data_IF_219724648918
#
_entry.id   IF_219724648918
#
_cell.length_a   1.000
_cell.length_b   1.000
_cell.length_c   1.000
_cell.angle_alpha   90.00
_cell.angle_beta   90.00
_cell.angle_gamma   90.00
#
_symmetry.space_group_name_H-M   'P 1'
#
loop_
_entity.id
_entity.type
_entity.pdbx_description
1 polymer ?
#
# COMPACT_ATOMS: atom_id res chain seq x y z
N UNK A 1 4.76 -13.26 6.03
CA UNK A 1 4.26 -12.11 6.09
C UNK A 1 4.76 -10.76 5.47
N UNK A 2 4.52 -10.75 4.29
CA UNK A 2 4.80 -8.93 2.99
C UNK A 2 4.58 -7.84 4.43
N UNK A 3 5.33 -6.85 4.73
CA UNK A 3 5.24 -5.64 4.81
C UNK A 3 5.48 -4.72 3.63
N UNK A 4 4.50 -3.55 3.91
CA UNK A 4 4.48 -2.27 2.71
C UNK A 4 4.37 -0.99 4.03
N UNK A 5 5.68 -0.53 3.48
CA UNK A 5 5.51 1.12 4.07
C UNK A 5 5.09 2.08 3.14
N UNK A 6 3.88 2.82 3.39
CA UNK A 6 3.38 3.32 2.22
C UNK A 6 3.67 5.03 2.80
N UNK A 7 3.39 5.86 1.96
CA UNK A 7 3.61 7.19 1.97
C UNK A 7 5.08 8.21 2.00
N UNK A 8 5.60 7.05 1.31
CA UNK A 8 7.09 7.88 1.17
C UNK A 8 7.37 8.79 0.79
N UNK A 9 7.97 10.23 0.87
CA UNK A 9 8.36 11.38 0.69
C UNK A 9 9.72 12.32 0.57
N UNK A 10 10.41 11.51 0.65
CA UNK A 10 11.82 11.90 1.62
C UNK A 10 12.77 11.20 1.38
N UNK A 11 14.12 11.63 0.98
CA UNK A 11 15.60 10.81 1.20
C UNK A 11 15.30 10.21 2.45
N UNK A 12 15.25 10.63 3.48
CA UNK A 12 14.91 10.54 5.14
C UNK A 12 14.11 9.50 5.09
N UNK A 13 12.73 9.71 4.21
CA UNK A 13 12.11 8.37 4.41
C UNK A 13 12.71 6.48 3.53
N UNK A 14 13.55 7.07 3.05
CA UNK A 14 14.34 6.11 2.05
C UNK A 14 15.16 5.04 2.43
N UNK A 15 16.27 5.96 3.85
CA UNK A 15 16.99 5.80 4.51
C UNK A 15 16.31 5.25 5.66
N UNK A 16 15.40 4.90 6.08
CA UNK A 16 14.23 4.03 6.82
C UNK A 16 14.15 3.32 6.25
N UNK A 17 13.62 2.90 5.18
CA UNK A 17 13.14 2.36 4.36
C UNK A 17 14.01 1.11 3.65
N UNK A 18 15.39 1.62 3.66
CA UNK A 18 16.88 0.61 3.10
C UNK A 18 16.94 -0.16 4.80
N UNK A 19 17.14 0.87 5.52
CA UNK A 19 17.44 0.09 6.90
C UNK A 19 17.03 -1.45 7.31
N UNK A 20 15.30 -0.53 7.57
CA UNK A 20 14.68 -1.47 8.06
C UNK A 20 13.68 -2.78 7.00
N UNK A 21 14.25 -2.89 5.74
CA UNK A 21 13.68 -3.69 4.73
C UNK A 21 12.90 -4.42 5.02
N UNK A 22 11.48 -3.14 4.85
CA UNK A 22 10.36 -3.80 4.14
C UNK A 22 10.37 -4.37 3.13
N UNK A 23 9.13 -5.49 2.34
CA UNK A 23 8.96 -6.06 1.42
C UNK A 23 8.64 -4.92 0.30
N UNK A 24 7.69 -3.88 0.42
CA UNK A 24 7.26 -2.47 -0.24
C UNK A 24 7.61 -1.61 -0.13
N UNK A 25 7.35 -0.33 -1.13
CA UNK A 25 7.68 0.96 -0.29
C UNK A 25 6.46 1.60 -1.31
N UNK A 26 5.84 2.34 -0.69
CA UNK A 26 4.69 2.98 -1.49
C UNK A 26 4.99 4.39 -1.53
N UNK A 27 4.27 5.07 -2.57
CA UNK A 27 4.76 6.12 -2.67
C UNK A 27 3.15 7.10 -3.93
N UNK A 28 2.79 7.78 -2.94
CA UNK A 28 1.49 8.48 -3.95
C UNK A 28 1.92 9.54 -4.70
N UNK A 29 1.11 9.53 -5.83
CA UNK A 29 1.56 9.99 -7.20
C UNK A 29 -0.24 10.58 -7.57
N UNK A 30 0.02 11.73 -8.47
CA UNK A 30 -1.50 12.08 -9.31
C UNK A 30 -2.27 12.43 -8.40
N UNK A 31 -2.32 12.43 -6.95
CA UNK A 31 -3.72 12.83 -6.00
C UNK A 31 -2.61 14.06 -5.11
N UNK A 32 -2.80 15.15 -5.39
CA UNK A 32 -2.54 16.65 -5.05
C UNK A 32 -3.24 16.69 -3.33
N UNK A 33 -5.10 16.34 -3.51
CA UNK A 33 -5.11 16.12 -2.43
C UNK A 33 -4.75 15.74 -0.78
N UNK A 34 -3.17 14.60 -0.98
CA UNK A 34 -2.87 13.92 -0.41
C UNK A 34 -1.34 14.85 0.39
N UNK A 35 -1.26 15.40 1.27
CA UNK A 35 -0.10 15.71 2.10
C UNK A 35 1.16 14.59 1.66
N UNK A 36 0.86 13.68 1.09
CA UNK A 36 2.38 12.79 0.72
C UNK A 36 1.99 12.28 -0.87
N UNK A 37 1.92 13.58 -1.86
CA UNK A 37 1.68 13.60 -3.15
C UNK A 37 2.96 13.78 -3.15
N UNK A 38 3.53 13.15 -4.19
CA UNK A 38 4.80 13.95 -4.94
C UNK A 38 4.93 13.68 -6.20
N UNK A 39 5.92 14.76 -7.09
CA UNK A 39 5.95 14.47 -8.30
C UNK A 39 6.68 13.48 -8.80
N UNK A 40 6.16 13.10 -10.21
CA UNK A 40 7.00 12.23 -11.15
C UNK A 40 8.50 12.34 -10.89
N UNK A 41 9.43 13.40 -10.84
CA UNK A 41 10.70 13.87 -10.76
C UNK A 41 11.21 13.17 -9.33
N UNK A 42 10.03 13.75 -8.67
CA UNK A 42 10.79 13.24 -6.75
C UNK A 42 11.12 11.63 -6.63
N UNK A 43 9.60 11.18 -7.65
CA UNK A 43 9.83 9.58 -7.36
C UNK A 43 10.51 9.03 -8.19
N UNK A 44 11.40 9.49 -9.27
CA UNK A 44 12.39 8.84 -9.86
C UNK A 44 13.65 8.96 -9.06
N UNK A 45 13.74 9.95 -8.76
CA UNK A 45 15.06 10.67 -7.32
C UNK A 45 14.96 9.18 -6.35
N UNK A 46 13.61 9.30 -6.00
CA UNK A 46 13.75 8.44 -4.78
C UNK A 46 13.79 6.81 -4.59
N UNK A 47 13.19 6.48 -5.94
CA UNK A 47 13.27 5.12 -6.48
C UNK A 47 14.72 4.84 -6.46
N UNK A 48 15.87 5.70 -7.12
CA UNK A 48 16.98 5.11 -7.73
C UNK A 48 17.89 4.97 -6.27
N UNK A 49 17.32 5.41 -5.37
CA UNK A 49 18.06 5.85 -3.88
C UNK A 49 17.40 4.47 -2.92
N UNK A 50 15.88 3.57 -3.76
CA UNK A 50 15.82 2.67 -2.76
C UNK A 50 16.80 1.54 -2.97
N UNK A 51 16.90 0.36 -2.03
CA UNK A 51 17.11 -0.93 -1.81
C UNK A 51 16.36 -1.95 -3.48
N UNK A 52 17.24 -2.56 -3.55
CA UNK A 52 17.03 -3.11 -5.04
C UNK A 52 15.88 -4.48 -4.40
N UNK A 53 15.78 -4.47 -3.07
CA UNK A 53 15.60 -5.78 -2.78
C UNK A 53 13.71 -5.26 -2.03
N UNK A 54 13.73 -3.84 -2.35
CA UNK A 54 12.33 -3.29 -1.62
C UNK A 54 11.72 -2.92 -3.23
N UNK A 55 10.53 -3.49 -2.86
CA UNK A 55 9.75 -3.21 -4.20
C UNK A 55 8.84 -1.64 -4.52
N UNK A 56 9.37 -1.33 -5.73
CA UNK A 56 8.13 0.04 -5.32
C UNK A 56 6.91 0.32 -6.32
N UNK A 57 6.30 0.73 -5.20
CA UNK A 57 4.72 0.61 -5.92
C UNK A 57 4.08 2.33 -5.79
N UNK A 58 3.61 2.50 -7.03
CA UNK A 58 2.91 4.09 -7.36
C UNK A 58 1.69 4.03 -6.72
N UNK A 59 1.39 4.52 -5.83
CA UNK A 59 0.15 4.58 -4.88
C UNK A 59 -1.39 5.86 -5.73
N UNK A 60 -1.95 5.54 -6.48
CA UNK A 60 -3.00 6.24 -7.37
C UNK A 60 -4.66 6.44 -6.98
N UNK A 61 -5.32 7.30 -6.98
CA UNK A 61 -6.21 7.54 -6.86
C UNK A 61 -7.30 7.70 -8.77
N UNK A 62 -8.09 6.94 -9.19
CA UNK A 62 -8.11 6.90 -10.24
C UNK A 62 -7.59 7.32 -11.73
N UNK A 63 -6.68 6.87 -11.69
CA UNK A 63 -5.61 7.50 -12.17
C UNK A 63 -5.79 7.16 -13.98
N UNK A 64 -5.03 8.04 -14.70
CA UNK A 64 -5.28 7.64 -16.27
C UNK A 64 -4.64 6.69 -17.05
N UNK A 65 -4.44 5.88 -17.88
CA UNK A 65 -3.27 5.35 -18.88
C UNK A 65 -1.78 5.99 -18.67
N UNK A 66 -2.21 7.48 -18.92
CA UNK A 66 -0.99 7.68 -19.26
C UNK A 66 -0.02 8.36 -18.03
N UNK A 67 -1.24 8.02 -16.87
CA UNK A 67 -0.80 8.42 -15.37
C UNK A 67 0.22 7.21 -15.17
N UNK A 68 -0.10 6.15 -15.33
CA UNK A 68 0.22 4.54 -14.92
C UNK A 68 1.37 4.23 -15.95
N UNK A 69 1.53 4.95 -17.43
CA UNK A 69 3.31 5.28 -18.02
C UNK A 69 3.65 6.16 -17.73
N UNK A 70 3.21 7.20 -17.21
CA UNK A 70 4.86 8.07 -15.98
C UNK A 70 5.35 6.93 -15.08
N UNK A 71 4.20 6.15 -13.87
CA UNK A 71 4.42 5.53 -13.45
C UNK A 71 5.60 4.37 -13.70
N UNK A 72 5.20 4.15 -14.65
CA UNK A 72 6.06 2.62 -15.44
C UNK A 72 7.66 3.46 -15.59
N UNK A 73 7.95 4.54 -16.53
CA UNK A 73 8.79 5.56 -16.91
C UNK A 73 9.50 6.20 -15.63
N UNK A 74 9.15 6.59 -14.62
CA UNK A 74 9.62 6.66 -13.32
C UNK A 74 10.55 5.64 -12.68
N UNK A 75 9.97 4.22 -13.18
CA UNK A 75 10.99 2.78 -12.43
C UNK A 75 10.44 2.15 -11.57
N UNK A 76 9.23 2.42 -11.10
CA UNK A 76 8.05 1.68 -10.28
C UNK A 76 8.27 0.00 -11.17
N UNK A 77 7.74 -0.19 -9.76
CA UNK A 77 7.35 -1.62 -9.84
C UNK A 77 5.90 -2.41 -10.12
N UNK A 78 5.39 -1.85 -9.49
CA UNK A 78 3.88 -1.75 -9.48
C UNK A 78 3.26 -0.37 -9.14
N UNK A 79 1.76 -0.34 -9.44
CA UNK A 79 0.78 0.40 -9.20
C UNK A 79 0.02 0.05 -8.34
N UNK A 80 -0.55 0.81 -7.50
CA UNK A 80 -1.76 0.32 -6.20
C UNK A 80 -2.67 1.37 -6.68
N UNK A 81 -4.26 1.18 -7.16
CA UNK A 81 -5.24 1.78 -7.54
C UNK A 81 -6.16 1.84 -6.62
N UNK A 82 -6.91 3.06 -6.04
CA UNK A 82 -7.86 3.29 -5.28
C UNK A 82 -8.98 3.66 -6.20
N UNK A 83 -10.16 3.87 -5.77
CA UNK A 83 -11.61 4.89 -6.94
C UNK A 83 -11.51 4.18 -8.23
N UNK A 84 -12.37 4.38 -8.76
CA UNK A 84 -12.81 4.05 -10.10
C UNK A 84 -11.31 4.20 -11.08
N UNK A 85 -11.66 2.92 -11.80
CA UNK A 85 -10.30 2.33 -13.11
C UNK A 85 -11.07 1.69 -13.89
N UNK A 86 -10.83 2.78 -15.27
CA UNK A 86 -11.09 2.11 -16.68
C UNK A 86 -10.58 1.04 -16.97
N UNK A 87 -11.06 0.11 -17.91
CA UNK A 87 -10.92 -1.32 -18.33
C UNK A 87 -9.21 -0.90 -19.06
N UNK A 88 -8.80 0.20 -20.13
CA UNK A 88 -7.59 0.66 -20.83
C UNK A 88 -6.53 0.57 -19.26
N UNK A 89 -6.99 0.81 -18.48
CA UNK A 89 -5.31 1.36 -17.17
C UNK A 89 -6.12 -0.52 -16.23
N UNK A 90 -6.81 -1.25 -16.50
CA UNK A 90 -6.84 -2.23 -15.89
C UNK A 90 -5.85 -3.36 -16.81
N UNK A 91 -6.40 -3.25 -18.30
CA UNK A 91 -5.26 -3.68 -19.27
C UNK A 91 -4.03 -3.30 -19.50
N UNK A 92 -3.43 -2.54 -18.86
CA UNK A 92 -2.05 -1.72 -19.53
C UNK A 92 -1.10 -2.71 -19.19
N UNK A 93 -0.09 -2.27 -20.33
CA UNK A 93 1.48 -3.12 -20.79
C UNK A 93 2.10 -2.98 -19.64
N UNK A 94 1.90 -1.92 -18.88
CA UNK A 94 2.75 -1.18 -18.42
C UNK A 94 3.50 -1.74 -16.65
N UNK A 95 2.62 -2.04 -15.81
CA UNK A 95 2.29 -2.16 -14.66
C UNK A 95 1.56 -3.60 -14.07
N UNK A 96 2.15 -4.36 -13.08
CA UNK A 96 1.26 -5.29 -12.44
C UNK A 96 -0.26 -4.12 -11.67
N UNK A 97 -0.62 -4.42 -11.27
CA UNK A 97 -2.04 -3.51 -10.71
C UNK A 97 -2.39 -4.75 -9.01
N UNK A 98 -2.03 -3.84 -8.09
CA UNK A 98 -2.67 -3.97 -7.08
C UNK A 98 -3.56 -2.84 -6.89
N UNK A 99 -4.83 -3.66 -6.27
CA UNK A 99 -6.20 -3.66 -6.53
C UNK A 99 -6.84 -2.78 -4.89
N UNK A 100 -6.97 -1.57 -4.55
CA UNK A 100 -7.41 -1.41 -3.56
C UNK A 100 -8.70 -1.38 -3.12
N UNK A 101 -8.95 -1.50 -2.13
CA UNK A 101 -10.57 -1.49 -1.79
C UNK A 101 -10.91 -0.91 -0.10
N UNK A 102 -12.07 -0.26 0.05
CA UNK A 102 -12.78 0.05 1.14
C UNK A 102 -13.52 -1.30 1.61
N UNK A 103 -13.78 -1.04 2.83
CA UNK A 103 -15.25 -2.32 3.29
C UNK A 103 -16.16 -1.69 2.46
N UNK A 104 -16.40 -0.72 2.27
CA UNK A 104 -17.78 0.00 1.45
C UNK A 104 -17.98 -0.50 0.38
N UNK A 105 -16.36 -0.69 -0.61
CA UNK A 105 -16.56 -1.23 -1.88
C UNK A 105 -16.56 -2.89 -2.01
N UNK A 106 -16.62 -3.52 -1.06
CA UNK A 106 -16.32 -4.80 -1.46
C UNK A 106 -17.05 -5.91 -1.87
N UNK A 107 -18.48 -5.28 -2.06
CA UNK A 107 -19.44 -5.69 -3.60
C UNK A 107 -18.81 -5.49 -4.13
N UNK A 108 -17.54 -4.97 -5.12
CA UNK A 108 -17.00 -5.09 -6.36
C UNK A 108 -15.64 -6.16 -6.88
N UNK A 109 -15.69 -6.81 -5.51
CA UNK A 109 -14.21 -6.96 -4.95
C UNK A 109 -14.40 -8.86 -6.80
N UNK A 110 -15.40 -9.20 -6.66
CA UNK A 110 -15.58 -10.40 -7.59
C UNK A 110 -15.65 -9.64 -9.16
N UNK A 111 -15.62 -8.44 -9.03
CA UNK A 111 -15.54 -8.09 -11.10
C UNK A 111 -14.12 -8.26 -11.25
N UNK A 112 -13.02 -7.78 -10.30
CA UNK A 112 -11.61 -7.44 -10.15
C UNK A 112 -10.89 -9.11 -10.64
N UNK A 113 -11.25 -9.86 -9.67
CA UNK A 113 -10.53 -11.40 -9.18
C UNK A 113 -10.13 -12.12 -10.37
N UNK A 114 -11.23 -12.01 -11.60
CA UNK A 114 -10.86 -12.61 -13.31
C UNK A 114 -9.13 -11.94 -13.75
N UNK A 115 -9.67 -10.53 -13.20
CA UNK A 115 -8.41 -9.94 -14.31
C UNK A 115 -7.03 -10.46 -13.90
N UNK A 116 -6.07 -11.02 -14.60
CA UNK A 116 -4.82 -11.71 -14.73
C UNK A 116 -4.13 -10.44 -14.88
N UNK A 117 -3.74 -8.97 -14.61
CA UNK A 117 -3.24 -7.70 -14.30
C UNK A 117 -3.28 -7.25 -12.75
N UNK A 118 -3.94 -7.95 -12.56
CA UNK A 118 -4.09 -7.46 -10.83
C UNK A 118 -3.88 -8.68 -10.59
N UNK A 119 -2.27 -8.45 -9.37
CA UNK A 119 -2.03 -8.95 -8.63
C UNK A 119 -1.74 -9.33 -7.25
N UNK A 120 -2.22 -8.85 -6.97
CA UNK A 120 -2.98 -8.61 -5.26
C UNK A 120 -4.16 -7.18 -4.99
N UNK A 121 -4.43 -7.37 -3.42
CA UNK A 121 -5.33 -6.61 -3.11
C UNK A 121 -4.76 -5.72 -1.76
N UNK A 122 -5.26 -4.39 -1.76
CA UNK A 122 -5.29 -3.93 -0.25
C UNK A 122 -6.52 -3.52 -0.31
N UNK A 123 -7.06 -4.38 1.47
CA UNK A 123 -8.54 -3.85 2.13
C UNK A 123 -7.80 -2.93 3.06
N UNK A 124 -8.60 -1.73 2.99
CA UNK A 124 -8.04 -0.18 3.68
C UNK A 124 -9.68 -0.40 4.70
N UNK A 125 -9.26 -1.00 5.90
CA UNK A 125 -10.58 -1.49 7.23
C UNK A 125 -10.57 0.03 8.20
N UNK A 126 -10.08 1.19 7.50
CA UNK A 126 -10.74 2.32 8.05
C UNK A 126 -11.90 2.88 7.32
N UNK A 127 -12.82 2.75 8.02
CA UNK A 127 -13.75 4.13 7.69
C UNK A 127 -13.56 5.44 8.22
N UNK A 128 -13.50 6.45 7.45
CA UNK A 128 -13.45 7.63 7.75
C UNK A 128 -14.42 8.32 8.60
N UNK A 129 -13.84 8.55 10.10
CA UNK A 129 -14.47 9.76 10.70
C UNK A 129 -15.47 7.96 11.61
N UNK A 130 -15.37 7.57 11.77
CA UNK A 130 -16.41 6.94 12.25
C UNK A 130 -16.04 6.46 14.44
N UNK A 131 -14.45 6.79 14.10
CA UNK A 131 -13.93 6.39 16.02
C UNK A 131 -14.19 5.31 16.03
N UNK A 132 -14.48 4.35 15.70
CA UNK A 132 -14.91 3.03 15.75
C UNK A 132 -13.65 2.17 15.60
N UNK A 133 -12.79 0.96 16.32
CA UNK A 133 -12.13 -0.22 15.98
C UNK A 133 -12.70 -0.45 14.88
N UNK A 134 -12.56 -0.87 13.76
CA UNK A 134 -12.57 -1.60 12.66
C UNK A 134 -13.02 -3.08 13.03
N UNK A 135 -14.17 -3.72 12.19
CA UNK A 135 -14.05 -4.91 12.49
C UNK A 135 -14.10 -5.55 11.22
N UNK A 136 -12.57 -6.39 11.79
CA UNK A 136 -12.04 -7.05 10.59
C UNK A 136 -12.77 -8.49 10.39
N UNK A 137 -13.84 -8.79 10.66
CA UNK A 137 -14.71 -10.32 10.36
C UNK A 137 -15.45 -10.48 9.09
N UNK A 138 -15.58 -8.67 8.56
CA UNK A 138 -16.15 -8.70 7.13
C UNK A 138 -14.96 -9.30 6.01
N UNK A 139 -13.72 -8.82 6.64
CA UNK A 139 -12.66 -9.62 6.00
C UNK A 139 -12.21 -11.23 5.96
N UNK A 140 -12.79 -11.92 7.06
CA UNK A 140 -12.58 -12.91 6.91
C UNK A 140 -13.28 -14.25 5.99
N UNK A 141 -14.60 -13.50 5.87
CA UNK A 141 -15.56 -14.02 4.45
C UNK A 141 -14.93 -13.92 3.02
N UNK A 142 -14.40 -13.28 2.67
CA UNK A 142 -13.95 -12.93 1.38
C UNK A 142 -13.19 -14.28 0.62
N UNK A 143 -13.57 -14.45 -0.16
CA UNK A 143 -12.78 -15.82 -0.92
C UNK A 143 -11.13 -15.43 -1.31
N UNK A 144 -10.69 -16.01 -0.82
CA UNK A 144 -9.24 -16.27 -0.83
C UNK A 144 -8.60 -16.75 -2.22
N UNK A 145 -7.60 -15.83 -3.35
CA UNK A 145 -7.22 -16.73 -4.33
C UNK A 145 -5.56 -16.52 -3.96
N UNK A 146 -4.89 -17.21 -5.27
CA UNK A 146 -3.27 -16.82 -5.40
C UNK A 146 -3.01 -15.41 -5.44
N UNK A 147 -3.60 -14.48 -5.57
CA UNK A 147 -3.39 -13.12 -5.75
C UNK A 147 -2.86 -12.78 -4.11
N UNK A 148 -1.33 -11.69 -3.52
CA UNK A 148 -1.89 -11.20 -2.32
C UNK A 148 -2.43 -9.97 -2.04
N UNK A 149 -2.90 -10.63 -0.54
CA UNK A 149 -3.81 -9.96 0.59
C UNK A 149 -3.62 -9.44 1.45
N UNK A 150 -3.58 -8.12 1.49
CA UNK A 150 -2.52 -7.20 1.76
C UNK A 150 -4.21 -6.45 2.76
N UNK A 151 -3.93 -6.43 4.00
CA UNK A 151 -4.70 -5.70 5.07
C UNK A 151 -3.70 -4.21 5.59
N UNK A 152 -4.86 -2.98 5.18
CA UNK A 152 -4.66 -1.98 5.46
C UNK A 152 -5.20 -1.11 6.19
N UNK A 153 -5.23 0.13 6.79
CA UNK A 153 -6.05 0.83 7.71
C UNK A 153 -6.10 1.16 9.14
N UNK A 154 -5.63 2.55 9.76
CA UNK A 154 -5.14 2.51 10.53
C UNK A 154 -3.98 1.64 11.78
N UNK A 155 -3.64 0.83 10.92
CA UNK A 155 -2.85 -0.04 11.53
C UNK A 155 -1.62 0.95 12.12
N UNK A 156 -0.73 0.26 13.38
CA UNK A 156 0.26 0.67 13.85
C UNK A 156 1.34 -0.39 14.82
N UNK A 157 2.36 -0.08 15.24
CA UNK A 157 3.09 -1.16 15.65
C UNK A 157 3.08 -1.98 17.39
N UNK A 158 1.62 -1.28 17.46
CA UNK A 158 0.61 -1.69 18.63
C UNK A 158 -0.06 -3.06 18.07
N UNK A 159 -1.42 -2.56 17.39
CA UNK A 159 -2.27 -3.04 16.62
C UNK A 159 -1.63 -4.28 15.63
N UNK A 160 -1.34 -4.25 14.60
CA UNK A 160 -0.55 -4.94 13.79
C UNK A 160 -0.29 -6.60 13.73
N UNK A 161 0.13 -7.01 15.06
CA UNK A 161 0.54 -8.70 15.29
C UNK A 161 -1.26 -9.17 15.75
N UNK A 162 -2.06 -8.42 16.32
CA UNK A 162 -3.38 -8.68 17.19
C UNK A 162 -4.35 -8.90 15.02
N UNK A 163 -4.16 -7.43 14.42
CA UNK A 163 -4.96 -7.68 12.92
C UNK A 163 -4.42 -8.65 12.62
N UNK A 164 -3.30 -9.06 12.00
CA UNK A 164 -2.53 -10.22 11.32
C UNK A 164 -3.22 -11.71 11.68
N UNK A 165 -3.36 -12.10 13.29
CA UNK A 165 -4.05 -13.15 14.07
C UNK A 165 -5.48 -13.23 13.64
N UNK A 166 -6.06 -12.08 13.80
CA UNK A 166 -7.76 -11.91 13.29
C UNK A 166 -7.75 -12.41 11.84
N UNK A 167 -7.05 -11.67 10.81
CA UNK A 167 -7.35 -11.54 9.28
C UNK A 167 -6.42 -12.88 8.89
N UNK A 168 -5.11 -13.62 9.44
CA UNK A 168 -4.51 -13.97 8.62
C UNK A 168 -3.69 -13.69 7.06
N UNK A 169 -3.50 -12.24 6.68
CA UNK A 169 -3.36 -11.58 5.18
C UNK A 169 -2.09 -12.52 4.74
N UNK A 170 -1.80 -12.19 3.65
CA UNK A 170 -0.44 -12.60 3.11
C UNK A 170 0.31 -11.51 3.47
N UNK A 171 0.23 -9.76 3.49
CA UNK A 171 0.48 -8.96 3.80
C UNK A 171 -0.06 -7.69 4.47
N UNK A 172 0.44 -6.60 5.45
CA UNK A 172 0.55 -6.01 5.85
C UNK A 172 0.82 -4.37 5.24
N UNK A 173 -0.03 -3.62 5.53
CA UNK A 173 0.53 -1.99 4.86
C UNK A 173 -0.16 -1.03 5.98
N UNK A 174 1.24 -0.13 6.19
CA UNK A 174 0.98 0.83 7.37
C UNK A 174 1.58 2.55 6.17
N UNK A 175 1.17 3.38 7.00
CA UNK A 175 1.12 4.67 6.38
C UNK A 175 1.42 5.31 7.55
N UNK A 176 0.37 6.09 7.87
CA UNK A 176 0.29 7.35 9.37
C UNK A 176 0.95 6.60 10.69
N UNK A 177 0.45 5.31 10.85
CA UNK A 177 0.62 4.26 12.07
C UNK A 177 2.11 4.57 12.75
N UNK A 178 3.07 4.63 11.52
CA UNK A 178 4.71 4.62 11.53
C UNK A 178 5.16 6.09 11.44
N UNK A 179 4.30 7.42 11.05
CA UNK A 179 4.54 8.64 10.92
C UNK A 179 5.36 9.17 12.24
N UNK A 180 6.30 10.06 12.26
CA UNK A 180 7.03 10.71 13.22
C UNK A 180 5.86 11.41 13.72
N UNK A 181 5.82 12.07 14.82
CA UNK A 181 5.07 13.08 15.63
C UNK A 181 4.63 14.45 14.75
N UNK A 182 5.61 14.96 14.14
CA UNK A 182 4.96 15.95 13.40
C UNK A 182 3.94 15.66 12.03
N UNK A 183 3.90 14.63 11.60
CA UNK A 183 3.41 14.29 10.79
C UNK A 183 4.13 14.16 9.62
N UNK A 184 4.94 14.55 9.43
CA UNK A 184 5.92 15.08 7.77
C UNK A 184 7.05 14.15 7.71
N UNK A 185 6.97 12.97 8.09
CA UNK A 185 7.82 11.26 7.49
C UNK A 185 7.75 10.42 8.48
N UNK A 186 8.44 9.51 8.02
CA UNK A 186 8.66 7.83 8.63
C UNK A 186 9.28 8.22 10.26
N UNK A 187 9.03 7.03 10.95
CA UNK A 187 9.78 7.09 12.48
C UNK A 187 10.67 5.63 11.98
N UNK A 188 11.77 5.91 12.39
CA UNK A 188 12.77 4.70 12.41
C UNK A 188 12.00 3.19 13.03
N UNK A 189 11.96 4.23 14.86
CA UNK A 189 11.71 3.21 15.60
C UNK A 189 10.24 2.65 15.36
N UNK A 190 9.45 3.50 14.58
CA UNK A 190 8.05 3.24 15.14
C UNK A 190 7.87 1.82 13.25
N UNK A 191 8.27 2.42 12.18
CA UNK A 191 8.88 1.45 11.43
C UNK A 191 9.28 0.09 12.01
N UNK A 192 10.24 0.01 12.38
CA UNK A 192 10.62 -1.32 12.72
C UNK A 192 10.27 -2.10 13.43
N UNK A 193 9.66 -1.54 14.81
CA UNK A 193 8.53 -2.27 15.89
C UNK A 193 7.66 -3.12 15.49
N UNK A 194 7.02 -1.65 13.73
CA UNK A 194 6.10 -2.12 13.24
C UNK A 194 6.06 -3.54 12.45
N UNK A 195 7.36 -3.68 11.90
CA UNK A 195 7.76 -5.20 10.79
C UNK A 195 8.04 -5.75 11.83
N UNK A 196 8.87 -5.66 13.09
CA UNK A 196 8.94 -7.23 14.13
C UNK A 196 7.47 -7.49 14.24
N UNK A 197 6.92 -6.65 14.77
CA UNK A 197 5.31 -7.03 15.23
C UNK A 197 4.05 -7.78 14.51
N UNK A 198 4.46 -7.50 13.11
CA UNK A 198 3.90 -8.30 11.77
C UNK A 198 4.41 -9.67 12.01
N UNK A 199 5.56 -9.93 11.52
CA UNK A 199 6.58 -10.87 11.50
C UNK A 199 6.61 -11.51 12.75
N UNK A 200 6.05 -11.26 13.81
CA UNK A 200 6.37 -12.01 14.66
C UNK A 200 5.42 -13.36 15.10
N UNK A 201 4.06 -13.20 14.61
CA UNK A 201 2.78 -13.84 14.50
C UNK A 201 2.95 -14.96 13.37
N UNK A 202 3.44 -14.91 12.35
CA UNK A 202 4.27 -16.18 11.09
C UNK A 202 4.99 -17.60 11.85
#
# INVERSE_FOLDING_TARGET
>A
MKVKICGITSAEDIKIVNACKPDFAGFVMFFPKSKRNISPETAKSLIDMLDKNVLSVAVTVSPTLEQVKTAYDCGFDYIQIHGEVGGDVLSNPYLKVIRAFNVSDLEKFEEYRMNQNIVGYVFDAHEPGSGKTFDWTVLENLPRDDKLFMLAGGLNPETVAKAVKAVKPDGVDVSSGVENSNGDGKDFEKVKKFIISARSEN
#
